data_IF_368629633242
#
_entry.id   IF_368629633242
#
_cell.length_a   1.000
_cell.length_b   1.000
_cell.length_c   1.000
_cell.angle_alpha   90.00
_cell.angle_beta   90.00
_cell.angle_gamma   90.00
#
_symmetry.space_group_name_H-M   'P 1'
#
loop_
_entity.id
_entity.type
_entity.pdbx_description
1 polymer ?
#
# COMPACT_ATOMS: atom_id res chain seq x y z
N UNK A 1 18.70 4.99 -28.07
CA UNK A 1 17.56 5.00 -26.61
C UNK A 1 16.70 4.37 -26.82
N UNK A 2 16.85 2.77 -26.36
CA UNK A 2 15.55 1.66 -25.89
C UNK A 2 14.65 1.56 -25.24
N UNK A 3 13.42 1.97 -26.15
CA UNK A 3 12.07 2.36 -25.56
C UNK A 3 11.86 0.98 -24.18
N UNK A 4 11.16 1.59 -22.96
CA UNK A 4 10.80 0.26 -22.41
C UNK A 4 10.02 -0.81 -22.77
N UNK A 5 9.31 -0.19 -24.24
CA UNK A 5 8.52 -1.27 -25.00
C UNK A 5 8.97 -2.01 -25.65
N UNK A 6 10.28 -2.26 -25.74
CA UNK A 6 11.30 -2.79 -26.66
C UNK A 6 11.93 -3.44 -25.61
N UNK A 7 12.46 -3.26 -24.50
CA UNK A 7 12.96 -4.17 -23.54
C UNK A 7 11.87 -5.25 -23.09
N UNK A 8 10.52 -5.29 -23.25
CA UNK A 8 9.56 -5.75 -22.67
C UNK A 8 9.17 -7.11 -23.95
N UNK A 9 9.21 -6.07 -25.24
CA UNK A 9 8.62 -7.37 -25.97
C UNK A 9 10.42 -7.97 -26.57
N UNK A 10 11.57 -7.19 -26.22
CA UNK A 10 12.92 -8.70 -26.17
C UNK A 10 12.57 -9.52 -25.09
N UNK A 11 12.23 -9.59 -23.52
CA UNK A 11 11.75 -10.44 -22.60
C UNK A 11 11.02 -11.46 -22.85
N UNK A 12 9.73 -11.07 -23.52
CA UNK A 12 8.84 -12.14 -23.99
C UNK A 12 9.27 -13.25 -24.86
N UNK A 13 10.20 -12.56 -26.00
CA UNK A 13 10.72 -13.35 -26.73
C UNK A 13 12.26 -14.49 -26.63
N UNK A 14 12.39 -14.16 -25.04
CA UNK A 14 13.47 -14.87 -24.13
C UNK A 14 12.66 -16.24 -23.38
N UNK A 15 11.54 -15.92 -22.57
CA UNK A 15 11.05 -16.29 -21.50
C UNK A 15 9.95 -17.41 -22.06
N UNK A 16 9.32 -17.32 -23.39
CA UNK A 16 8.51 -18.61 -23.75
C UNK A 16 7.39 -18.99 -22.97
N UNK A 17 6.62 -17.90 -22.30
CA UNK A 17 5.26 -18.78 -21.25
C UNK A 17 4.55 -18.19 -21.84
N UNK A 18 3.29 -18.67 -21.93
CA UNK A 18 2.09 -17.96 -21.87
C UNK A 18 0.98 -18.49 -20.69
N UNK A 19 1.13 -17.05 -19.70
CA UNK A 19 0.39 -16.61 -18.11
C UNK A 19 -0.50 -15.58 -18.83
N UNK A 20 -1.75 -15.76 -18.79
CA UNK A 20 -2.87 -15.01 -19.18
C UNK A 20 -2.21 -13.96 -17.86
N UNK A 21 -2.09 -12.57 -18.54
CA UNK A 21 -2.14 -11.21 -18.00
C UNK A 21 -2.12 -9.86 -18.94
N UNK A 22 -3.22 -9.10 -19.26
CA UNK A 22 -2.86 -7.77 -19.83
C UNK A 22 -1.80 -7.42 -19.51
N UNK A 23 -0.71 -6.43 -20.27
CA UNK A 23 0.20 -5.90 -20.24
C UNK A 23 -0.31 -4.83 -18.74
N UNK A 24 0.99 -4.70 -17.49
CA UNK A 24 -0.22 -3.62 -16.79
C UNK A 24 0.21 -2.62 -17.62
N UNK A 25 -1.39 -1.45 -16.93
CA UNK A 25 -1.45 -0.28 -18.07
C UNK A 25 -0.07 0.86 -17.83
N UNK A 26 0.29 1.03 -18.48
CA UNK A 26 1.51 1.87 -18.28
C UNK A 26 0.77 3.51 -17.35
N UNK A 27 -0.47 3.64 -17.16
CA UNK A 27 -1.40 4.36 -16.04
C UNK A 27 -1.52 4.01 -14.79
N UNK A 28 -1.61 2.55 -14.52
CA UNK A 28 -2.12 2.49 -13.43
C UNK A 28 -0.99 2.08 -12.80
N UNK A 29 -0.79 3.22 -11.44
CA UNK A 29 0.33 3.49 -10.41
C UNK A 29 0.33 2.04 -9.90
N UNK A 30 1.69 1.95 -9.97
CA UNK A 30 2.60 0.85 -9.54
C UNK A 30 2.30 1.03 -7.80
N UNK A 31 2.45 0.15 -7.18
CA UNK A 31 2.84 0.16 -5.84
C UNK A 31 3.64 0.72 -5.60
N UNK A 32 4.00 1.61 -4.62
CA UNK A 32 5.45 2.78 -4.22
C UNK A 32 5.94 2.24 -2.76
N UNK A 33 5.58 2.20 -2.21
CA UNK A 33 5.87 1.40 -0.85
C UNK A 33 4.98 0.20 -0.26
N UNK A 34 5.82 -0.61 0.69
CA UNK A 34 5.28 -1.97 1.07
C UNK A 34 5.71 -2.00 2.56
N UNK A 35 4.79 -2.51 2.98
CA UNK A 35 5.18 -2.98 4.69
C UNK A 35 4.79 -4.00 4.79
N UNK A 36 5.45 -5.00 6.11
CA UNK A 36 4.83 -6.42 6.57
C UNK A 36 4.36 -5.85 7.96
N UNK A 37 3.13 -6.86 8.52
CA UNK A 37 2.41 -6.76 9.43
C UNK A 37 2.52 -8.12 9.39
N UNK A 38 1.98 -8.29 10.95
CA UNK A 38 2.20 -9.76 10.88
C UNK A 38 0.88 -10.74 10.63
N UNK A 39 -0.03 -10.35 10.07
CA UNK A 39 -0.97 -11.00 9.37
C UNK A 39 -1.54 -10.22 7.80
N UNK A 40 -0.59 -9.49 7.41
CA UNK A 40 -0.88 -8.74 5.46
C UNK A 40 -0.14 -7.84 5.69
N UNK A 41 0.37 -7.83 4.23
CA UNK A 41 0.95 -6.44 3.65
C UNK A 41 0.17 -5.20 3.73
N UNK A 42 1.29 -4.42 4.15
CA UNK A 42 0.85 -3.01 3.28
C UNK A 42 1.40 -2.58 2.18
N UNK A 43 0.50 -1.52 1.24
CA UNK A 43 1.15 -1.13 0.25
C UNK A 43 0.61 -0.07 -0.26
N UNK A 44 1.00 1.32 -0.96
CA UNK A 44 0.83 2.37 -1.46
C UNK A 44 0.93 2.19 -2.40
N UNK A 45 -0.23 2.80 -3.05
CA UNK A 45 0.07 2.62 -4.99
C UNK A 45 -1.03 4.39 -5.14
N UNK A 46 -0.63 5.59 -5.79
CA UNK A 46 -0.83 6.78 -5.92
C UNK A 46 -1.23 6.92 -4.42
N UNK A 47 -2.02 7.91 -4.27
CA UNK A 47 -2.22 8.45 -3.32
C UNK A 47 -3.57 7.56 -2.10
N UNK A 48 -3.17 6.21 -2.51
CA UNK A 48 -4.11 5.05 -2.05
C UNK A 48 -3.18 4.68 -0.97
N UNK A 49 -3.45 4.22 -0.06
CA UNK A 49 -3.11 2.92 0.73
C UNK A 49 -3.63 1.79 0.89
N UNK A 50 -3.09 0.23 0.46
CA UNK A 50 -4.20 -0.73 0.40
C UNK A 50 -3.63 -1.68 1.67
N UNK A 51 -4.33 -2.66 2.18
CA UNK A 51 -4.50 -3.52 2.52
C UNK A 51 -4.45 -5.17 2.70
N UNK A 52 -3.27 -6.07 1.92
CA UNK A 52 -3.81 -7.49 1.84
C UNK A 52 -3.78 -8.17 3.17
N UNK A 53 -4.63 -9.13 3.25
CA UNK A 53 -4.61 -10.11 4.52
C UNK A 53 -3.28 -11.48 3.82
N UNK A 54 -2.88 -11.74 4.80
CA UNK A 54 -2.35 -13.49 4.32
C UNK A 54 -2.73 -14.42 5.06
N UNK A 55 -3.69 -15.22 3.88
CA UNK A 55 -4.22 -16.42 4.54
C UNK A 55 -3.64 -17.32 3.48
N UNK A 56 -4.39 -18.66 3.61
CA UNK A 56 -4.63 -19.48 2.66
C UNK A 56 -4.49 -18.87 1.14
N UNK A 57 -5.20 -17.76 0.89
CA UNK A 57 -5.22 -17.21 0.18
C UNK A 57 -4.99 -15.64 0.39
N UNK A 58 -4.48 -14.55 -0.77
CA UNK A 58 -4.29 -13.54 -0.30
C UNK A 58 -5.37 -12.68 -0.74
N UNK A 59 -6.43 -12.41 0.14
CA UNK A 59 -7.63 -11.37 0.27
C UNK A 59 -7.10 -9.80 0.45
N UNK A 60 -7.63 -8.66 -0.44
CA UNK A 60 -7.56 -7.54 -0.46
C UNK A 60 -8.48 -7.16 0.61
N UNK A 61 -8.24 -6.06 2.02
CA UNK A 61 -9.08 -6.13 2.93
C UNK A 61 -9.41 -4.91 2.81
N UNK A 62 -8.60 -4.17 3.05
CA UNK A 62 -9.15 -2.67 3.30
C UNK A 62 -8.05 -1.73 1.90
N UNK A 63 -8.53 -1.31 1.43
CA UNK A 63 -8.07 0.49 0.44
C UNK A 63 -8.64 1.85 1.27
N UNK A 64 -7.45 2.49 1.67
CA UNK A 64 -7.62 3.89 1.89
C UNK A 64 -7.40 5.02 1.37
N UNK A 65 -8.12 5.97 0.40
CA UNK A 65 -7.36 7.39 -0.11
C UNK A 65 -7.04 8.25 1.09
N UNK A 66 -5.75 8.23 1.17
CA UNK A 66 -5.74 8.80 2.57
C UNK A 66 -4.95 10.43 1.97
N UNK A 67 -4.49 10.70 0.69
CA UNK A 67 -4.09 11.93 0.59
C UNK A 67 -4.49 12.08 -1.14
N UNK A 68 -4.17 13.40 -1.94
CA UNK A 68 -4.94 13.86 -2.54
C UNK A 68 -3.34 14.03 -3.80
N UNK A 69 -2.66 13.01 -3.59
CA UNK A 69 -1.04 12.89 -4.33
C UNK A 69 -0.15 11.60 -3.76
N UNK A 70 0.63 11.00 -4.44
CA UNK A 70 1.27 10.05 -4.48
C UNK A 70 2.25 9.83 -3.03
N UNK A 71 1.88 8.79 -1.98
CA UNK A 71 2.14 8.61 -1.18
C UNK A 71 4.02 8.17 -0.93
N UNK A 72 4.72 8.90 -0.13
CA UNK A 72 6.64 8.93 -0.29
C UNK A 72 6.87 8.19 0.82
N UNK A 73 6.12 7.95 1.97
CA UNK A 73 6.43 7.46 2.60
C UNK A 73 5.03 6.81 3.88
N UNK A 74 5.54 5.57 4.72
CA UNK A 74 4.35 5.10 5.44
C UNK A 74 5.06 4.18 6.41
N UNK A 75 4.58 4.42 7.59
CA UNK A 75 4.76 3.17 8.56
C UNK A 75 3.76 2.93 9.80
N UNK A 76 4.27 1.91 10.47
CA UNK A 76 3.14 1.15 11.26
C UNK A 76 3.86 1.95 12.91
N UNK A 77 3.28 1.92 13.56
CA UNK A 77 3.52 1.95 15.07
C UNK A 77 2.14 2.08 16.41
N UNK A 78 2.37 0.88 17.03
CA UNK A 78 1.47 0.35 18.08
C UNK A 78 1.37 1.88 18.95
N UNK A 79 -0.21 1.60 19.09
CA UNK A 79 -0.78 3.18 19.70
C UNK A 79 -0.55 3.10 21.00
N UNK A 80 -0.01 1.85 21.97
CA UNK A 80 0.55 2.07 23.39
C UNK A 80 1.45 2.82 23.50
N UNK A 81 2.78 2.74 22.54
CA UNK A 81 3.99 3.34 22.32
C UNK A 81 3.48 5.46 22.59
N UNK A 82 2.40 5.82 22.20
CA UNK A 82 2.01 6.81 21.83
C UNK A 82 1.11 7.42 23.28
N UNK A 83 1.75 9.17 23.64
CA UNK A 83 0.85 9.52 24.21
C UNK A 83 -0.17 10.37 24.04
N UNK A 84 -1.00 9.95 22.87
CA UNK A 84 -2.20 10.47 22.24
C UNK A 84 -3.30 9.16 22.90
N UNK A 85 -2.99 8.30 23.38
CA UNK A 85 -4.27 7.26 23.80
C UNK A 85 -3.72 6.64 25.27
N UNK A 86 -4.79 6.92 25.87
CA UNK A 86 -4.90 6.36 27.18
C UNK A 86 -5.95 5.03 27.85
N UNK A 87 -6.10 4.51 26.83
CA UNK A 87 -7.82 3.24 27.38
C UNK A 87 -6.73 1.82 27.28
N UNK A 88 -6.44 0.87 27.71
CA UNK A 88 -6.24 -0.68 27.93
C UNK A 88 -7.17 -1.61 26.42
N UNK A 89 -8.01 -0.93 26.70
CA UNK A 89 -8.73 -2.04 25.61
C UNK A 89 -8.41 -1.86 24.35
N UNK A 90 -6.99 -1.26 23.59
CA UNK A 90 -6.93 -0.98 22.29
C UNK A 90 -5.09 -1.33 22.20
N UNK A 91 -4.53 -2.21 23.54
CA UNK A 91 -3.12 -2.29 23.40
C UNK A 91 -2.48 -2.54 21.85
N UNK A 92 -3.14 -3.28 21.48
CA UNK A 92 -2.83 -4.37 19.86
C UNK A 92 -3.63 -3.16 18.46
N UNK A 93 -3.54 -2.21 18.90
CA UNK A 93 -4.21 -0.98 17.68
C UNK A 93 -2.81 -0.79 17.71
N UNK A 94 -2.80 -0.64 15.90
CA UNK A 94 -1.82 0.29 15.20
C UNK A 94 -2.24 1.10 14.53
N UNK A 95 -1.04 2.62 14.85
CA UNK A 95 -1.92 3.70 13.73
C UNK A 95 -0.91 3.75 12.57
N UNK A 96 -1.13 3.69 11.49
CA UNK A 96 -0.20 3.85 10.35
C UNK A 96 -0.19 5.61 9.81
N UNK A 97 0.93 6.23 9.82
CA UNK A 97 1.50 7.19 9.47
C UNK A 97 1.58 7.44 8.26
N UNK A 98 1.35 8.05 7.32
CA UNK A 98 1.65 7.82 5.64
C UNK A 98 1.89 9.61 5.51
N UNK A 99 3.42 9.89 4.56
CA UNK A 99 3.46 11.26 4.09
C UNK A 99 3.32 11.34 2.50
N UNK A 100 3.05 12.52 1.72
CA UNK A 100 2.74 12.36 0.70
C UNK A 100 3.26 13.23 -0.05
N UNK A 101 3.82 13.75 -1.34
CA UNK A 101 3.80 14.78 -2.13
C UNK A 101 2.87 15.91 -2.31
N UNK A 102 1.71 15.97 -1.27
CA UNK A 102 0.99 16.61 -1.33
C UNK A 102 1.18 18.05 -0.33
N UNK A 103 2.00 17.31 0.01
CA UNK A 103 2.88 17.98 1.67
C UNK A 103 2.24 17.94 2.96
N UNK A 104 1.62 16.74 2.79
CA UNK A 104 0.99 16.88 4.52
C UNK A 104 1.59 15.30 5.15
N UNK A 105 1.08 15.32 6.19
CA UNK A 105 1.81 13.77 6.97
C UNK A 105 0.20 13.23 7.78
N UNK A 106 -0.53 12.39 7.35
CA UNK A 106 -1.38 12.11 7.93
C UNK A 106 -1.52 10.49 8.74
N UNK A 107 -2.18 10.84 9.45
CA UNK A 107 -2.15 9.37 10.66
C UNK A 107 -3.51 9.02 10.67
N UNK A 108 -3.47 7.26 10.25
CA UNK A 108 -4.52 6.68 10.21
C UNK A 108 -4.67 5.65 11.34
N UNK A 109 -6.36 5.23 11.85
CA UNK A 109 -6.58 4.22 12.95
C UNK A 109 -7.91 3.89 12.79
N UNK A 110 -8.08 2.83 13.00
CA UNK A 110 -9.34 2.00 13.12
C UNK A 110 -10.63 3.16 13.17
N UNK A 111 -10.85 3.78 14.10
CA UNK A 111 -11.42 4.67 14.44
C UNK A 111 -11.88 5.72 13.58
N UNK A 112 -11.10 5.89 12.68
CA UNK A 112 -11.25 7.10 11.35
C UNK A 112 -11.40 6.87 10.07
N UNK A 113 -11.30 5.51 9.79
CA UNK A 113 -10.94 5.17 8.82
C UNK A 113 -12.67 4.91 7.96
N UNK A 114 -13.69 5.46 8.69
CA UNK A 114 -14.78 5.37 7.61
C UNK A 114 -15.09 6.52 6.86
N UNK A 115 -14.75 6.87 6.00
CA UNK A 115 -14.81 8.08 5.08
C UNK A 115 -15.65 7.12 3.90
N UNK A 116 -17.00 7.37 4.27
CA UNK A 116 -18.29 6.88 2.67
C UNK A 116 -17.87 6.90 1.88
#
# INVERSE_FOLDING_TARGET
MVSRLDLWASWRALMGCPLLGTPPDPTEPTPSHLMLDRNGVWFSQGPVVKRLRLGLDMELVETYRTHSARITCMRLFPLIDTPLYRSDAHRNEKALATSSTDRTVRLCWKRYLKQE
#
